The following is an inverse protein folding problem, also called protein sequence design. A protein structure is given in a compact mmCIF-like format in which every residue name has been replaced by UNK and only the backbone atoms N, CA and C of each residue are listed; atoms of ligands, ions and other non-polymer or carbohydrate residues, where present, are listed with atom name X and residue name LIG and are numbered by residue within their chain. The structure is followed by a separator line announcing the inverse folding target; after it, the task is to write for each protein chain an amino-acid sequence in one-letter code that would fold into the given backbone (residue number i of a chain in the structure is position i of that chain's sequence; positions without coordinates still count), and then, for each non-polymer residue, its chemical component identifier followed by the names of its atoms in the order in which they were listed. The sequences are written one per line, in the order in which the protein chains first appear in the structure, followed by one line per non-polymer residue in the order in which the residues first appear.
data_IF_535600778352
#
_entry.id   IF_535600778352
#
_cell.length_a   1.000
_cell.length_b   1.000
_cell.length_c   1.000
_cell.angle_alpha   90.00
_cell.angle_beta   90.00
_cell.angle_gamma   90.00
#
_symmetry.space_group_name_H-M   'P 1'
#
loop_
_entity.id
_entity.type
_entity.pdbx_description
1 polymer ?
#
# COMPACT_ATOMS: atom_id res chain seq x y z
N UNK A 1 24.88 42.68 -15.90
CA UNK A 1 23.91 41.55 -15.00
C UNK A 1 22.17 42.49 -14.94
N UNK A 2 21.62 42.32 -15.51
CA UNK A 2 20.52 42.88 -15.72
C UNK A 2 19.11 42.64 -14.45
N UNK A 3 18.42 43.31 -14.26
CA UNK A 3 17.01 43.04 -13.13
C UNK A 3 16.77 41.50 -13.88
N UNK A 4 16.13 40.85 -14.84
CA UNK A 4 15.64 40.56 -15.09
C UNK A 4 16.58 38.87 -14.53
N UNK A 5 17.73 38.91 -14.56
CA UNK A 5 18.79 37.93 -14.19
C UNK A 5 19.08 37.45 -13.11
N UNK A 6 18.48 38.64 -12.04
CA UNK A 6 18.90 38.64 -10.75
C UNK A 6 17.22 37.92 -9.87
N UNK A 7 15.99 38.46 -10.97
CA UNK A 7 14.31 37.90 -10.50
C UNK A 7 14.82 35.98 -10.82
N UNK A 8 15.31 35.80 -12.13
CA UNK A 8 15.44 34.31 -12.78
C UNK A 8 16.16 33.45 -11.42
N UNK A 9 17.22 34.17 -10.71
CA UNK A 9 17.91 33.65 -9.69
C UNK A 9 17.35 33.42 -8.42
N UNK A 10 16.53 34.29 -7.88
CA UNK A 10 15.88 34.59 -6.98
C UNK A 10 14.54 32.95 -7.32
N UNK A 11 13.93 32.78 -8.15
CA UNK A 11 13.00 32.19 -8.46
C UNK A 11 13.34 30.70 -8.46
N UNK A 12 14.41 30.82 -9.40
CA UNK A 12 15.66 29.11 -9.30
C UNK A 12 15.93 29.09 -7.24
N UNK A 13 16.10 30.08 -6.66
CA UNK A 13 16.52 29.49 -5.07
C UNK A 13 15.30 29.26 -4.03
N UNK A 14 14.61 30.31 -5.04
CA UNK A 14 13.06 29.90 -3.92
C UNK A 14 12.06 28.17 -4.64
N UNK A 15 12.45 27.97 -5.71
CA UNK A 15 11.94 27.07 -5.74
C UNK A 15 13.03 25.70 -5.13
N UNK A 16 14.21 26.20 -5.23
CA UNK A 16 15.26 25.41 -4.56
C UNK A 16 15.43 24.86 -2.60
N UNK A 17 14.18 26.04 -2.48
CA UNK A 17 13.74 26.17 -0.75
C UNK A 17 13.00 25.83 -0.38
N UNK A 18 12.11 25.53 -1.59
CA UNK A 18 11.03 24.68 -1.24
C UNK A 18 10.77 23.53 -0.25
N UNK A 19 10.17 23.16 1.11
CA UNK A 19 10.39 22.16 1.78
C UNK A 19 10.23 21.05 1.37
N UNK A 20 11.08 20.06 1.52
CA UNK A 20 10.76 18.77 0.17
C UNK A 20 9.62 18.05 1.10
N UNK A 21 7.96 17.95 0.14
CA UNK A 21 6.86 16.97 0.51
C UNK A 21 7.02 15.81 1.03
N UNK A 22 6.08 15.49 1.74
CA UNK A 22 6.49 14.45 2.71
C UNK A 22 6.08 12.82 2.19
N UNK A 23 7.23 12.29 2.77
CA UNK A 23 6.71 10.56 2.57
C UNK A 23 5.55 10.23 3.24
N UNK A 24 5.27 10.95 4.56
CA UNK A 24 4.12 10.48 5.10
C UNK A 24 2.83 11.06 4.28
N UNK A 25 3.04 12.01 3.54
CA UNK A 25 1.82 12.58 2.98
C UNK A 25 2.05 12.14 1.42
N UNK A 26 2.47 10.84 1.04
CA UNK A 26 2.75 10.15 -0.30
C UNK A 26 2.04 8.62 0.26
N UNK A 27 2.77 8.09 1.57
CA UNK A 27 1.82 6.97 1.88
C UNK A 27 0.28 7.49 2.03
N UNK A 28 0.07 8.79 3.36
CA UNK A 28 -1.50 8.93 2.89
C UNK A 28 -2.04 9.63 1.40
N UNK A 29 -0.87 10.08 0.58
CA UNK A 29 -0.98 10.81 -0.90
C UNK A 29 -1.09 9.46 -1.85
N UNK A 30 -0.88 8.34 -1.21
CA UNK A 30 -1.28 7.45 -2.55
C UNK A 30 -2.82 7.26 -1.99
N UNK A 31 -3.52 7.29 -0.80
CA UNK A 31 -5.17 7.46 -0.54
C UNK A 31 -5.24 8.72 -0.69
N UNK A 32 -5.13 9.73 -0.80
CA UNK A 32 -5.11 11.23 -1.73
C UNK A 32 -4.86 11.69 -3.10
N UNK A 33 -4.33 11.01 -3.54
CA UNK A 33 -3.44 11.61 -5.33
C UNK A 33 -4.08 10.70 -5.92
N UNK A 34 -4.93 9.63 -5.83
CA UNK A 34 -5.46 9.16 -6.51
C UNK A 34 -7.28 9.77 -6.39
N UNK A 35 -7.39 10.97 -5.78
CA UNK A 35 -8.63 11.78 -5.76
C UNK A 35 -8.02 13.25 -6.59
N UNK A 36 -7.11 13.17 -7.43
CA UNK A 36 -6.47 14.52 -7.89
C UNK A 36 -6.72 14.15 -9.17
N UNK A 37 -6.37 12.85 -9.70
CA UNK A 37 -6.82 12.66 -11.19
C UNK A 37 -8.14 12.59 -11.57
N UNK A 38 -9.47 12.73 -10.84
CA UNK A 38 -10.40 12.70 -10.70
C UNK A 38 -10.89 14.89 -10.84
N UNK A 39 -9.98 15.34 -11.08
CA UNK A 39 -10.29 16.97 -11.58
C UNK A 39 -9.87 17.50 -12.65
N UNK A 40 -9.44 16.81 -13.74
CA UNK A 40 -9.21 17.41 -14.86
C UNK A 40 -9.62 16.09 -16.07
N UNK A 41 -10.92 15.14 -15.25
CA UNK A 41 -11.81 14.76 -16.48
C UNK A 41 -13.27 14.63 -15.73
N UNK A 42 -13.98 15.47 -16.12
CA UNK A 42 -15.55 15.46 -16.16
C UNK A 42 -15.83 16.97 -15.96
N UNK A 43 -15.64 17.80 -16.52
CA UNK A 43 -16.99 18.32 -17.21
C UNK A 43 -17.40 17.55 -17.69
N UNK A 44 -18.67 17.49 -17.22
CA UNK A 44 -19.56 16.52 -18.47
C UNK A 44 -20.22 15.71 -17.33
N UNK A 45 -22.06 16.36 -17.19
CA UNK A 45 -23.35 15.65 -16.84
C UNK A 45 -23.63 15.16 -15.77
N UNK A 46 -24.83 15.79 -15.41
CA UNK A 46 -25.70 15.38 -13.89
C UNK A 46 -26.31 14.19 -14.41
N UNK A 47 -26.63 13.33 -13.06
CA UNK A 47 -27.88 12.88 -12.82
C UNK A 47 -28.15 12.72 -11.68
N UNK A 48 -28.89 13.07 -10.69
CA UNK A 48 -29.91 12.83 -9.38
C UNK A 48 -30.95 11.22 -9.35
N UNK A 49 -30.87 10.60 -8.42
CA UNK A 49 -31.96 9.42 -8.38
C UNK A 49 -31.88 9.30 -6.59
N UNK A 50 -32.71 9.43 -6.05
CA UNK A 50 -32.68 9.25 -4.56
C UNK A 50 -33.36 7.54 -4.84
N UNK A 51 -33.96 6.84 -3.78
CA UNK A 51 -35.05 6.50 -2.87
C UNK A 51 -34.27 5.47 -1.93
N UNK A 52 -34.94 4.94 -0.64
CA UNK A 52 -34.46 4.14 0.60
C UNK A 52 -35.21 2.82 0.72
N UNK A 53 -35.42 1.95 1.23
CA UNK A 53 -35.99 0.65 1.61
C UNK A 53 -35.24 0.66 3.23
N UNK A 54 -36.32 0.20 4.34
CA UNK A 54 -35.79 -0.30 5.66
C UNK A 54 -36.09 -1.69 5.57
N UNK A 55 -35.38 -2.47 6.30
CA UNK A 55 -36.25 -3.40 7.66
C UNK A 55 -35.65 -4.82 7.76
N UNK A 56 -35.10 -5.27 8.91
CA UNK A 56 -34.84 -6.69 8.92
C UNK A 56 -34.22 -7.53 10.09
N UNK A 57 -34.29 -7.02 11.48
CA UNK A 57 -34.05 -7.76 12.49
C UNK A 57 -33.71 -9.41 12.07
N UNK A 58 -33.16 -10.05 12.74
CA UNK A 58 -33.40 -11.64 12.89
C UNK A 58 -32.45 -11.67 14.11
N UNK A 59 -33.05 -12.34 15.39
CA UNK A 59 -33.04 -12.48 16.48
C UNK A 59 -32.74 -14.05 16.47
N UNK A 60 -32.20 -15.40 16.84
CA UNK A 60 -31.75 -16.43 17.25
C UNK A 60 -30.86 -16.60 18.18
N UNK A 61 -31.45 -16.95 19.21
CA UNK A 61 -30.86 -17.57 20.45
C UNK A 61 -30.14 -18.94 20.64
N UNK A 62 -29.38 -19.12 21.57
CA UNK A 62 -29.23 -20.89 21.29
C UNK A 62 -27.85 -20.96 20.96
N UNK A 63 -27.18 -21.83 21.64
CA UNK A 63 -26.79 -22.67 23.24
C UNK A 63 -25.59 -23.01 23.75
N UNK A 64 -25.00 -22.63 24.43
CA UNK A 64 -23.89 -23.45 25.46
C UNK A 64 -23.36 -24.99 24.78
N UNK A 65 -22.56 -25.47 24.84
CA UNK A 65 -22.14 -26.82 24.37
C UNK A 65 -20.93 -26.89 24.39
N UNK A 66 -19.53 -26.72 25.35
CA UNK A 66 -18.12 -26.95 24.60
C UNK A 66 -17.31 -27.86 23.97
N UNK A 67 -16.55 -27.62 23.09
CA UNK A 67 -15.82 -28.47 22.59
C UNK A 67 -14.56 -27.85 22.56
N UNK A 68 -13.40 -28.84 23.05
CA UNK A 68 -11.92 -28.86 22.97
C UNK A 68 -11.08 -27.97 21.78
N UNK A 69 -10.78 -27.17 22.78
CA UNK A 69 -9.71 -25.81 21.96
C UNK A 69 -8.32 -26.66 21.71
N UNK A 70 -8.41 -27.61 20.76
CA UNK A 70 -7.23 -28.36 19.99
C UNK A 70 -6.16 -26.61 19.93
N UNK A 71 -5.08 -26.71 21.30
CA UNK A 71 -3.96 -26.34 20.82
C UNK A 71 -3.18 -26.31 18.91
N UNK A 72 -3.64 -25.11 18.46
CA UNK A 72 -2.73 -24.63 17.30
C UNK A 72 -1.72 -24.55 17.41
N UNK A 73 -0.35 -25.80 17.35
CA UNK A 73 0.95 -24.82 17.38
C UNK A 73 1.07 -23.50 16.22
N UNK A 74 1.02 -22.53 17.29
CA UNK A 74 1.55 -21.21 16.28
C UNK A 74 2.82 -21.46 15.67
N UNK A 75 2.42 -21.12 14.26
CA UNK A 75 4.19 -21.15 13.30
C UNK A 75 5.64 -20.59 14.33
N UNK A 76 6.41 -21.80 14.47
CA UNK A 76 7.71 -20.42 15.35
C UNK A 76 8.22 -20.26 14.26
N UNK A 77 8.40 -19.98 13.02
CA UNK A 77 9.11 -19.23 12.16
C UNK A 77 8.92 -18.12 11.40
N UNK A 78 9.33 -17.46 10.59
CA UNK A 78 9.45 -16.13 10.14
C UNK A 78 8.22 -15.98 9.49
N UNK A 79 7.31 -15.22 9.41
CA UNK A 79 5.84 -15.28 8.83
C UNK A 79 6.01 -14.71 7.56
N UNK A 80 7.14 -14.28 7.35
CA UNK A 80 7.93 -13.96 6.10
C UNK A 80 9.36 -13.95 5.62
N UNK A 81 9.54 -13.97 4.24
CA UNK A 81 10.79 -14.19 3.74
C UNK A 81 11.04 -13.17 2.46
N UNK A 82 10.06 -11.97 2.51
CA UNK A 82 10.15 -10.77 1.95
C UNK A 82 11.40 -10.09 1.92
N UNK A 83 12.15 -10.24 0.91
CA UNK A 83 13.10 -9.14 0.61
C UNK A 83 13.57 -8.01 -0.30
N UNK A 84 13.70 -6.91 -0.08
CA UNK A 84 13.80 -5.85 -1.06
C UNK A 84 15.37 -6.01 -1.04
N UNK A 85 15.72 -6.01 -2.62
CA UNK A 85 17.33 -5.57 -3.30
C UNK A 85 17.32 -4.89 -3.75
N UNK A 86 18.65 -4.06 -3.34
CA UNK A 86 18.66 -2.86 -4.41
C UNK A 86 19.42 -3.04 -5.30
N UNK A 87 19.79 -1.92 -6.46
CA UNK A 87 21.18 -1.97 -7.23
C UNK A 87 22.44 -1.95 -6.94
N UNK A 88 23.06 -1.51 -5.17
CA UNK A 88 24.20 -1.80 -5.01
C UNK A 88 23.93 -3.09 -4.79
N UNK A 89 23.55 -3.77 -4.66
CA UNK A 89 23.71 -5.22 -4.05
C UNK A 89 23.10 -5.63 -2.48
N UNK A 90 22.61 -4.22 -1.96
CA UNK A 90 22.27 -4.07 -0.40
C UNK A 90 20.85 -4.41 -0.68
N UNK A 91 20.37 -5.12 0.47
CA UNK A 91 18.83 -6.23 0.91
C UNK A 91 18.64 -5.38 2.45
N UNK A 92 17.01 -5.76 2.25
CA UNK A 92 16.65 -5.19 3.62
C UNK A 92 15.67 -6.43 3.55
N UNK A 93 15.12 -7.04 5.03
CA UNK A 93 14.56 -7.85 4.97
C UNK A 93 13.08 -7.59 5.86
N UNK A 94 12.01 -8.49 5.38
CA UNK A 94 10.84 -7.80 6.10
C UNK A 94 10.04 -9.27 6.93
N UNK A 95 10.62 -9.70 7.98
CA UNK A 95 10.65 -10.68 8.74
C UNK A 95 9.32 -11.08 9.32
N UNK A 96 8.88 -9.72 9.55
CA UNK A 96 6.93 -9.68 10.24
C UNK A 96 6.25 -8.71 10.11
N UNK A 97 5.53 -9.48 9.11
CA UNK A 97 4.47 -8.96 8.83
C UNK A 97 2.51 -8.84 9.24
N UNK A 98 1.97 -8.28 9.69
CA UNK A 98 0.50 -8.19 9.89
C UNK A 98 0.00 -8.28 8.81
N UNK A 99 -1.24 -9.46 9.28
CA UNK A 99 -2.58 -9.36 8.13
C UNK A 99 -3.69 -8.99 8.75
N UNK A 100 -4.69 -8.50 8.00
CA UNK A 100 -5.71 -7.78 8.30
C UNK A 100 -7.12 -7.68 7.29
N UNK A 101 -8.18 -7.18 7.54
CA UNK A 101 -9.37 -7.08 6.76
C UNK A 101 -9.73 -5.68 7.38
N UNK A 102 -8.83 -5.06 8.69
CA UNK A 102 -10.16 -3.89 9.07
C UNK A 102 -8.45 -2.94 8.83
N UNK A 103 -9.07 -1.69 7.84
CA UNK A 103 -7.66 -1.06 7.51
C UNK A 103 -7.07 -0.84 8.63
N UNK A 104 -5.61 -0.67 8.49
CA UNK A 104 -4.66 -0.39 9.35
C UNK A 104 -4.46 1.28 9.58
N UNK A 105 -4.86 1.87 10.75
CA UNK A 105 -4.56 3.22 11.28
C UNK A 105 -3.12 3.63 11.26
N UNK A 106 -3.00 4.45 10.61
CA UNK A 106 -1.70 5.35 10.35
C UNK A 106 -1.52 5.97 12.16
N UNK A 107 -0.16 6.56 12.75
CA UNK A 107 -0.05 8.12 13.35
C UNK A 107 -0.78 9.26 13.22
N UNK A 108 -1.98 9.09 13.86
CA UNK A 108 -2.62 10.22 13.63
C UNK A 108 -4.22 10.05 13.58
N UNK A 109 -4.19 8.49 13.31
CA UNK A 109 -5.64 7.89 13.70
C UNK A 109 -6.63 7.73 11.72
N UNK A 110 -5.33 8.00 10.72
CA UNK A 110 -6.22 8.36 9.59
C UNK A 110 -6.62 6.88 9.04
N UNK A 111 -7.16 5.94 8.57
CA UNK A 111 -6.64 4.29 7.73
C UNK A 111 -6.28 4.53 6.67
N UNK A 112 -4.92 3.55 6.10
CA UNK A 112 -4.67 3.36 5.15
C UNK A 112 -5.14 3.04 3.93
N UNK A 113 -6.35 2.68 4.20
CA UNK A 113 -7.11 2.24 3.12
C UNK A 113 -8.40 2.47 3.49
N UNK A 114 -9.36 3.00 2.37
CA UNK A 114 -10.65 2.66 2.06
C UNK A 114 -11.65 2.15 1.24
N UNK A 115 -12.10 0.96 1.89
CA UNK A 115 -12.88 0.33 0.71
C UNK A 115 -13.46 -1.16 1.78
N UNK A 116 -14.33 -1.58 1.36
CA UNK A 116 -14.95 -2.97 2.05
C UNK A 116 -14.22 -4.23 0.92
N UNK A 117 -14.43 -5.23 1.64
CA UNK A 117 -13.98 -6.41 1.11
C UNK A 117 -12.31 -6.63 0.42
N UNK A 118 -11.67 -6.08 1.36
CA UNK A 118 -10.27 -5.71 1.20
C UNK A 118 -9.57 -6.83 2.35
N UNK A 119 -8.33 -6.72 1.90
CA UNK A 119 -6.99 -7.29 3.00
C UNK A 119 -5.78 -6.54 2.78
N UNK A 120 -5.51 -6.61 3.79
CA UNK A 120 -4.02 -5.68 3.97
C UNK A 120 -2.57 -6.58 4.50
N UNK A 121 -1.68 -6.79 4.20
CA UNK A 121 -0.73 -7.25 4.85
C UNK A 121 0.75 -6.08 4.96
N UNK A 122 1.47 -5.82 5.72
CA UNK A 122 2.18 -4.81 6.02
C UNK A 122 2.94 -5.03 7.50
N UNK A 123 4.56 -4.52 7.10
CA UNK A 123 5.68 -4.63 8.01
C UNK A 123 5.23 -3.47 9.54
N UNK A 124 6.40 -3.96 10.22
CA UNK A 124 5.81 -2.75 11.37
C UNK A 124 6.11 -1.29 10.89
N UNK A 125 5.32 -0.52 11.22
CA UNK A 125 5.89 0.86 10.87
C UNK A 125 6.37 2.21 11.76
N UNK A 126 7.38 2.17 11.52
CA UNK A 126 8.52 3.12 12.11
C UNK A 126 8.87 4.17 11.95
N UNK A 127 8.20 5.64 12.31
CA UNK A 127 7.84 6.55 12.09
C UNK A 127 8.88 7.65 13.25
N UNK A 128 9.68 8.46 12.65
CA UNK A 128 9.74 9.79 13.26
C UNK A 128 8.87 10.68 13.22
N UNK A 129 8.79 11.78 13.92
CA UNK A 129 7.75 12.94 13.88
C UNK A 129 6.34 12.28 13.95
N UNK A 130 5.60 13.45 14.66
CA UNK A 130 4.26 13.26 15.18
C UNK A 130 3.11 13.61 14.91
N UNK A 131 3.40 14.76 13.63
CA UNK A 131 2.36 15.09 12.39
C UNK A 131 2.87 14.64 10.88
N UNK A 132 1.68 14.82 10.62
CA UNK A 132 1.69 14.31 8.62
C UNK A 132 2.86 15.25 7.98
N UNK A 133 3.19 16.35 9.09
CA UNK A 133 4.32 17.10 7.80
C UNK A 133 5.82 16.78 8.28
N UNK A 134 5.98 16.32 9.50
CA UNK A 134 7.20 15.87 9.90
C UNK A 134 7.33 13.80 9.94
N UNK A 135 6.65 13.44 9.91
CA UNK A 135 6.23 11.73 9.94
C UNK A 135 7.20 11.70 8.65
N UNK A 136 8.22 10.43 9.31
CA UNK A 136 8.93 9.71 8.13
C UNK A 136 9.29 8.59 8.41
N UNK A 137 9.45 7.68 7.75
CA UNK A 137 9.42 6.15 8.04
C UNK A 137 10.79 6.38 8.29
N UNK A 138 11.60 5.39 9.58
CA UNK A 138 12.82 5.32 9.92
C UNK A 138 13.17 3.99 9.22
N UNK A 139 12.49 3.59 8.99
CA UNK A 139 13.20 2.07 8.20
C UNK A 139 11.92 2.34 7.18
N UNK A 140 12.80 0.94 5.69
CA UNK A 140 11.98 0.57 4.98
C UNK A 140 10.77 -0.08 5.58
N UNK A 141 9.80 0.24 4.79
CA UNK A 141 7.84 -0.44 4.81
C UNK A 141 7.32 -0.68 4.06
N UNK A 142 7.18 -1.91 4.16
CA UNK A 142 6.12 -2.76 2.82
C UNK A 142 4.52 -2.43 3.11
N UNK A 143 3.91 -2.77 2.23
CA UNK A 143 2.79 -2.61 2.06
C UNK A 143 1.68 -3.18 1.03
N UNK A 144 0.95 -4.14 1.13
CA UNK A 144 -0.15 -4.91 0.31
C UNK A 144 -1.39 -4.77 0.65
N UNK A 145 -2.41 -4.30 -0.42
CA UNK A 145 -3.61 -3.84 -0.79
C UNK A 145 -3.99 -4.94 -1.34
N UNK A 146 -5.13 -5.76 -0.90
CA UNK A 146 -5.78 -6.49 -2.31
C UNK A 146 -7.45 -6.27 -1.83
N UNK A 147 -8.13 -6.48 -3.03
CA UNK A 147 -9.39 -6.93 -3.18
C UNK A 147 -9.53 -8.40 -3.10
N UNK A 148 -10.36 -8.86 -1.58
CA UNK A 148 -10.49 -10.12 -1.52
C UNK A 148 -11.38 -10.96 -2.76
N UNK A 149 -12.42 -10.71 -2.81
CA UNK A 149 -13.07 -11.00 -4.37
C UNK A 149 -12.09 -11.27 -6.01
N UNK A 150 -11.84 -10.50 -5.75
CA UNK A 150 -10.43 -10.70 -6.97
C UNK A 150 -9.16 -11.20 -6.87
N UNK A 151 -8.69 -11.83 -5.60
CA UNK A 151 -7.56 -12.52 -5.52
C UNK A 151 -7.61 -13.42 -4.90
N UNK A 152 -8.83 -13.97 -4.46
CA UNK A 152 -9.01 -15.55 -3.54
C UNK A 152 -8.74 -16.76 -4.56
N UNK A 153 -7.98 -17.68 -4.44
CA UNK A 153 -7.84 -18.87 -5.12
C UNK A 153 -6.42 -18.82 -5.76
N UNK A 154 -5.70 -19.58 -5.56
CA UNK A 154 -4.42 -19.89 -6.47
C UNK A 154 -4.44 -19.25 -7.97
N UNK A 155 -3.82 -17.68 -7.83
CA UNK A 155 -3.82 -17.10 -8.65
C UNK A 155 -2.57 -16.33 -8.65
N UNK A 156 -2.01 -16.24 -10.01
CA UNK A 156 -0.17 -15.43 -10.52
C UNK A 156 -1.03 -14.46 -11.11
N UNK A 157 -0.64 -12.55 -10.83
CA UNK A 157 -0.04 -11.95 -11.05
C UNK A 157 0.90 -11.12 -11.57
N UNK A 158 0.87 -10.60 -12.86
CA UNK A 158 1.88 -10.66 -13.57
C UNK A 158 1.58 -9.01 -14.10
N UNK A 159 3.46 -8.36 -13.92
CA UNK A 159 3.58 -7.06 -14.33
C UNK A 159 4.49 -7.10 -15.97
N UNK A 160 4.35 -5.92 -16.58
CA UNK A 160 3.65 -5.26 -16.86
C UNK A 160 2.29 -5.45 -17.11
N UNK A 161 1.34 -4.75 -16.75
CA UNK A 161 -0.26 -5.36 -16.83
C UNK A 161 -0.58 -4.45 -18.05
N UNK A 162 -2.04 -4.24 -18.73
CA UNK A 162 -2.36 -3.42 -19.38
C UNK A 162 -3.66 -3.34 -19.04
N UNK A 163 -4.17 -3.50 -17.73
CA UNK A 163 -5.45 -3.00 -17.24
C UNK A 163 -5.86 -1.88 -17.27
N UNK A 164 -7.07 -1.78 -18.11
CA UNK A 164 -7.41 -0.26 -18.10
C UNK A 164 -8.54 0.25 -17.04
N UNK A 165 -7.95 -0.53 -15.93
CA UNK A 165 -9.23 -0.37 -14.64
C UNK A 165 -9.01 1.00 -13.74
N UNK A 166 -9.86 0.91 -12.75
CA UNK A 166 -9.80 2.19 -12.08
C UNK A 166 -8.86 2.21 -10.92
N UNK A 167 -8.01 2.79 -10.63
CA UNK A 167 -7.20 2.46 -9.27
C UNK A 167 -7.84 1.74 -8.54
N UNK A 168 -9.17 2.17 -7.65
CA UNK A 168 -9.87 1.32 -7.24
C UNK A 168 -9.99 -0.09 -7.18
N UNK A 169 -9.75 -0.28 -8.23
CA UNK A 169 -10.77 -1.64 -8.84
C UNK A 169 -9.18 -2.77 -9.51
N UNK A 170 -8.16 -1.99 -8.76
CA UNK A 170 -6.84 -3.21 -8.97
C UNK A 170 -6.91 -4.15 -7.79
N UNK A 171 -6.53 -5.34 -8.42
CA UNK A 171 -7.02 -6.39 -7.20
C UNK A 171 -5.80 -6.40 -6.81
N UNK A 172 -4.82 -6.11 -7.23
CA UNK A 172 -3.46 -6.27 -6.31
C UNK A 172 -2.36 -5.19 -6.25
N UNK A 173 -1.69 -4.73 -5.09
CA UNK A 173 -1.05 -3.46 -5.22
C UNK A 173 0.07 -3.81 -4.18
N UNK A 174 1.37 -3.79 -4.81
CA UNK A 174 2.57 -4.37 -3.72
C UNK A 174 2.98 -2.80 -3.35
N UNK A 175 3.82 -2.11 -2.42
CA UNK A 175 4.17 -1.04 -2.56
C UNK A 175 5.20 -1.21 -1.02
N UNK A 176 6.76 -0.53 -1.03
CA UNK A 176 7.97 -0.58 0.03
C UNK A 176 7.74 1.13 -0.64
N UNK A 177 7.73 1.62 1.08
CA UNK A 177 8.58 2.68 1.25
C UNK A 177 10.15 2.78 1.70
N UNK A 178 11.33 2.93 0.61
CA UNK A 178 12.58 2.60 1.56
C UNK A 178 13.51 3.74 1.58
N UNK A 179 14.12 3.95 2.83
CA UNK A 179 14.69 5.06 3.21
C UNK A 179 15.88 4.93 3.16
N UNK A 180 16.64 4.16 1.97
CA UNK A 180 17.99 4.47 1.29
C UNK A 180 17.99 5.89 0.63
N UNK A 181 19.12 6.53 0.20
CA UNK A 181 18.46 7.92 -0.63
C UNK A 181 17.91 8.98 0.28
N UNK A 182 18.36 8.90 1.69
CA UNK A 182 17.39 9.74 2.66
C UNK A 182 18.33 11.34 2.28
N UNK A 183 17.66 12.35 2.21
CA UNK A 183 16.35 12.97 2.04
C UNK A 183 15.02 12.50 1.20
N UNK A 184 15.41 11.71 0.03
CA UNK A 184 14.87 11.08 -0.63
C UNK A 184 14.89 10.38 -0.80
N UNK A 185 13.75 9.32 -0.27
CA UNK A 185 14.14 8.02 0.07
C UNK A 185 12.99 7.36 -1.27
N UNK A 186 13.11 5.99 -1.39
CA UNK A 186 12.62 5.99 -2.49
C UNK A 186 11.61 5.20 -2.85
N UNK A 187 10.08 5.60 -3.04
CA UNK A 187 9.23 4.98 -2.81
C UNK A 187 8.37 4.12 -4.25
N UNK A 188 8.59 2.53 -4.11
CA UNK A 188 8.21 1.57 -5.17
C UNK A 188 7.13 0.99 -5.44
N UNK A 189 6.62 0.73 -6.64
CA UNK A 189 5.11 0.09 -6.27
C UNK A 189 4.77 -1.18 -7.84
N UNK A 190 4.29 -1.68 -7.55
CA UNK A 190 3.54 -2.54 -8.91
C UNK A 190 2.44 -1.76 -9.66
N UNK A 191 2.57 -0.64 -9.59
CA UNK A 191 1.53 0.41 -10.16
C UNK A 191 2.30 1.39 -11.29
N UNK A 192 3.74 1.40 -10.89
CA UNK A 192 4.56 2.00 -11.85
C UNK A 192 5.11 1.44 -13.23
N UNK A 193 5.33 2.59 -13.89
CA UNK A 193 5.86 1.64 -15.10
C UNK A 193 6.52 0.82 -15.73
N UNK A 194 7.83 0.97 -14.71
CA UNK A 194 8.83 0.15 -14.39
C UNK A 194 8.61 -1.25 -13.67
N UNK A 195 7.65 -1.23 -13.27
CA UNK A 195 7.18 -2.42 -12.70
C UNK A 195 7.05 -3.87 -13.69
N UNK A 196 7.44 -5.27 -12.99
CA UNK A 196 8.19 -5.83 -14.23
C UNK A 196 7.90 -7.53 -13.14
N UNK A 197 7.52 -8.86 -13.60
CA UNK A 197 7.51 -9.85 -12.72
C UNK A 197 5.81 -10.54 -12.03
N UNK A 198 6.24 -10.87 -11.36
CA UNK A 198 5.17 -12.09 -10.99
C UNK A 198 4.94 -11.58 -9.12
N UNK A 199 3.39 -11.80 -8.74
CA UNK A 199 3.66 -12.03 -7.39
C UNK A 199 1.99 -12.85 -7.56
N UNK A 200 2.22 -14.10 -6.74
CA UNK A 200 1.47 -15.30 -6.69
C UNK A 200 0.94 -15.26 -5.63
N UNK A 201 -1.00 -15.21 -5.21
CA UNK A 201 -1.57 -15.04 -4.11
C UNK A 201 -2.05 -16.85 -3.95
N UNK A 202 -1.28 -17.39 -3.07
CA UNK A 202 -1.32 -19.03 -2.78
C UNK A 202 -2.73 -19.17 -2.00
N UNK A 203 -2.99 -18.37 -0.97
CA UNK A 203 -4.23 -18.01 -0.34
C UNK A 203 -5.16 -16.49 0.21
N UNK A 204 -6.18 -16.34 0.00
CA UNK A 204 -6.54 -15.26 0.56
C UNK A 204 -8.04 -15.14 1.47
N UNK A 205 -8.13 -15.00 2.43
CA UNK A 205 -9.62 -14.90 3.01
C UNK A 205 -9.75 -13.77 4.13
N UNK A 206 -10.62 -13.01 4.31
CA UNK A 206 -11.09 -12.73 5.81
C UNK A 206 -12.06 -13.55 6.56
N UNK A 207 -12.47 -14.54 6.47
CA UNK A 207 -13.26 -15.28 7.19
C UNK A 207 -12.99 -17.19 7.24
N UNK A 208 -12.94 -17.34 8.73
CA UNK A 208 -13.03 -16.79 10.03
C UNK A 208 -12.18 -16.06 10.39
N UNK A 209 -10.47 -15.69 10.24
CA UNK A 209 -9.74 -15.55 9.67
C UNK A 209 -8.95 -14.78 8.86
N UNK A 210 -8.36 -13.42 9.18
CA UNK A 210 -7.51 -13.17 8.17
C UNK A 210 -6.35 -13.60 7.43
N UNK A 211 -6.28 -14.23 6.06
CA UNK A 211 -5.02 -14.76 5.56
C UNK A 211 -4.84 -14.40 3.96
N UNK A 212 -3.54 -13.85 4.40
CA UNK A 212 -3.23 -13.58 2.61
C UNK A 212 -1.54 -14.41 2.96
N UNK A 213 -1.59 -15.19 1.90
CA UNK A 213 -0.28 -16.00 1.31
C UNK A 213 -0.09 -15.70 -0.06
N UNK A 214 1.17 -15.00 -0.16
CA UNK A 214 2.02 -14.73 -1.24
C UNK A 214 3.72 -15.55 -1.52
N UNK A 215 3.70 -15.49 -2.80
CA UNK A 215 4.70 -15.75 -3.30
C UNK A 215 4.70 -14.48 -4.47
N UNK A 216 6.16 -13.87 -3.71
CA UNK A 216 6.93 -12.22 -4.76
C UNK A 216 7.78 -12.83 -5.42
N UNK A 217 7.85 -12.65 -6.59
CA UNK A 217 8.97 -12.39 -7.39
C UNK A 217 9.15 -11.20 -8.79
N UNK A 218 9.09 -9.94 -8.04
CA UNK A 218 9.12 -8.95 -8.90
C UNK A 218 10.33 -7.43 -8.93
N UNK A 219 9.91 -6.85 -9.65
CA UNK A 219 10.68 -5.83 -9.67
C UNK A 219 9.43 -4.16 -9.81
N UNK A 220 9.94 -3.55 -8.36
CA UNK A 220 8.60 -2.67 -7.89
C UNK A 220 9.27 -1.26 -9.03
N UNK A 221 8.34 -0.59 -9.57
CA UNK A 221 8.77 0.91 -10.21
C UNK A 221 9.12 2.03 -9.52
N UNK A 222 9.79 2.93 -9.15
CA UNK A 222 9.91 4.04 -8.60
C UNK A 222 8.60 5.07 -8.68
N UNK A 223 7.97 5.46 -8.22
CA UNK A 223 7.15 6.76 -8.20
C UNK A 223 8.33 8.29 -8.25
N UNK A 224 9.16 8.37 -7.97
CA UNK A 224 9.77 9.43 -7.40
C UNK A 224 10.92 9.29 -8.86
N UNK A 225 10.91 8.52 -9.58
CA UNK A 225 12.20 8.28 -10.75
C UNK A 225 13.19 8.07 -10.50
N UNK A 226 13.43 7.50 -8.98
CA UNK A 226 14.37 6.60 -8.91
C UNK A 226 14.66 4.78 -9.47
N UNK A 227 15.85 4.70 -9.26
CA UNK A 227 15.84 3.11 -9.72
C UNK A 227 14.96 2.19 -9.29
N UNK A 228 14.19 1.59 -9.59
CA UNK A 228 12.96 0.19 -9.65
C UNK A 228 14.24 -0.52 -8.69
N UNK A 229 13.25 -1.31 -7.46
CA UNK A 229 13.72 -2.21 -6.32
C UNK A 229 13.35 -3.84 -6.66
N UNK A 230 14.09 -4.45 -6.29
CA UNK A 230 13.60 -6.13 -6.44
C UNK A 230 13.16 -6.39 -5.18
N UNK A 231 11.90 -7.47 -4.95
CA UNK A 231 11.29 -7.47 -4.02
C UNK A 231 11.18 -9.27 -4.60
N UNK A 232 11.53 -10.42 -3.58
CA UNK A 232 11.56 -11.64 -3.35
C UNK A 232 10.72 -12.42 -2.11
N UNK A 233 10.32 -13.11 -2.13
CA UNK A 233 9.99 -14.31 -1.26
C UNK A 233 9.01 -14.79 -1.06
N UNK A 234 8.07 -15.21 0.16
CA UNK A 234 6.93 -15.48 0.43
C UNK A 234 6.64 -14.58 1.81
N UNK A 235 5.36 -14.36 2.30
CA UNK A 235 4.46 -13.65 3.29
C UNK A 235 3.13 -14.85 3.51
N UNK A 236 3.21 -14.63 4.73
CA UNK A 236 1.85 -15.07 5.25
C UNK A 236 1.16 -15.69 6.48
#
# INVERSE_FOLDING_TARGET
MTEQQIRDGYERLDSALAAPTDAADRVAGRVRVRRRRRRTALAGTAAVAVVAVAGGAVALAGGDDGRDTVAVDQPTGPRSTLVLSRPDGSTYSFPDVTVTCTPPELTGGDPLGTGTGRIWMYSPFHLTGTDEDTARVTEPFLYVEAIVDKIAGDRTFTWPNDWSMDTADVPLTLFVADTEGRPRGNEVSTNEADARGTVRVVEASCDPVPVLRLEVETTLGSEVGQAPLKMTGAAG
#
